data_IF_217428897717
#
_entry.id   IF_217428897717
#
_cell.length_a   1.000
_cell.length_b   1.000
_cell.length_c   1.000
_cell.angle_alpha   90.00
_cell.angle_beta   90.00
_cell.angle_gamma   90.00
#
_symmetry.space_group_name_H-M   'P 1'
#
loop_
_entity.id
_entity.type
_entity.pdbx_description
1 polymer ?
#
# COMPACT_ATOMS: atom_id res chain seq x y z
N UNK A 1 -44.20 -12.77 -22.35
CA UNK A 1 -43.96 -12.73 -20.69
C UNK A 1 -43.28 -11.06 -20.15
N UNK A 2 -44.08 -10.93 -19.01
CA UNK A 2 -43.50 -9.83 -18.04
C UNK A 2 -42.58 -10.11 -17.57
N UNK A 3 -41.25 -9.13 -18.23
CA UNK A 3 -39.68 -9.35 -17.50
C UNK A 3 -39.54 -8.72 -16.06
N UNK A 4 -38.38 -8.47 -15.66
CA UNK A 4 -38.06 -8.19 -14.36
C UNK A 4 -38.47 -6.37 -14.12
N UNK A 5 -38.76 -6.22 -13.35
CA UNK A 5 -39.27 -4.58 -13.03
C UNK A 5 -38.67 -4.37 -12.01
N UNK A 6 -37.76 -3.36 -11.64
CA UNK A 6 -36.96 -2.93 -10.96
C UNK A 6 -37.51 -1.43 -10.03
N UNK A 7 -38.07 -1.71 -8.75
CA UNK A 7 -39.19 -0.44 -8.22
C UNK A 7 -37.95 -0.18 -7.22
N UNK A 8 -37.79 1.51 -7.37
CA UNK A 8 -36.93 2.43 -6.53
C UNK A 8 -38.35 3.37 -4.94
N UNK A 9 -38.93 2.66 -4.45
CA UNK A 9 -39.71 3.59 -3.46
C UNK A 9 -39.72 4.51 -2.82
N UNK A 10 -37.98 5.02 -2.86
CA UNK A 10 -37.34 5.63 -1.83
C UNK A 10 -36.96 7.09 -2.72
N UNK A 11 -36.51 8.32 -2.40
CA UNK A 11 -36.05 9.11 -2.79
C UNK A 11 -34.58 9.28 -2.98
N UNK A 12 -33.90 9.28 -3.94
CA UNK A 12 -32.23 9.06 -4.02
C UNK A 12 -31.33 9.87 -3.33
N UNK A 13 -30.89 8.43 -2.48
CA UNK A 13 -29.53 9.42 -2.07
C UNK A 13 -28.71 9.44 -2.36
N UNK A 14 -27.78 10.61 -1.85
CA UNK A 14 -26.32 10.93 -1.95
C UNK A 14 -25.59 9.91 -2.18
N UNK A 15 -24.64 9.98 -2.86
CA UNK A 15 -23.79 8.49 -2.78
C UNK A 15 -22.74 8.90 -1.68
N UNK A 16 -22.15 8.32 -0.43
CA UNK A 16 -21.04 7.90 0.60
C UNK A 16 -20.21 7.39 -0.22
N UNK A 17 -18.97 7.46 -1.05
CA UNK A 17 -18.16 6.90 -1.35
C UNK A 17 -16.84 6.36 -0.41
N UNK A 18 -16.36 5.39 -0.42
CA UNK A 18 -15.51 4.96 0.24
C UNK A 18 -14.46 5.15 -0.24
N UNK A 19 -13.37 6.44 0.71
CA UNK A 19 -12.62 6.80 0.56
C UNK A 19 -11.09 5.72 0.28
N UNK A 20 -11.43 4.53 1.45
CA UNK A 20 -10.50 3.41 1.41
C UNK A 20 -10.36 2.89 0.40
N UNK A 21 -11.29 2.67 -0.74
CA UNK A 21 -11.19 2.15 -2.12
C UNK A 21 -10.07 2.90 -3.00
N UNK A 22 -9.83 4.00 -2.77
CA UNK A 22 -8.74 4.88 -3.29
C UNK A 22 -7.12 4.48 -2.29
N UNK A 23 -7.58 4.46 -1.37
CA UNK A 23 -6.13 3.86 -0.32
C UNK A 23 -5.74 2.55 -0.71
N UNK A 24 -6.90 1.73 -0.45
CA UNK A 24 -6.48 0.05 -0.26
C UNK A 24 -7.05 -0.65 -1.15
N UNK A 25 -8.30 -0.73 -0.80
CA UNK A 25 -8.98 -2.12 -1.36
C UNK A 25 -8.97 -2.37 -3.08
N UNK A 26 -9.59 -1.21 -3.62
CA UNK A 26 -9.25 -1.45 -5.17
C UNK A 26 -8.34 -1.95 -5.65
N UNK A 27 -8.54 -2.61 -6.59
CA UNK A 27 -6.94 -3.06 -7.80
C UNK A 27 -6.55 -1.36 -8.29
N UNK A 28 -4.98 -1.02 -8.40
CA UNK A 28 -5.03 -0.17 -9.55
C UNK A 28 -5.20 0.32 -10.73
N UNK A 29 -5.45 -0.97 -11.01
CA UNK A 29 -5.98 -1.01 -12.55
C UNK A 29 -7.56 -0.74 -12.51
N UNK A 30 -7.87 -0.29 -11.97
CA UNK A 30 -9.60 0.14 -11.93
C UNK A 30 -10.10 1.40 -12.11
N UNK A 31 -11.32 2.11 -11.89
CA UNK A 31 -11.67 3.56 -12.19
C UNK A 31 -12.96 2.96 -11.08
N UNK A 32 -13.09 4.24 -10.38
CA UNK A 32 -14.13 4.32 -9.03
C UNK A 32 -14.18 5.78 -8.96
N UNK A 33 -15.69 6.11 -8.96
CA UNK A 33 -15.62 7.75 -9.19
C UNK A 33 -15.41 8.54 -10.37
N UNK A 34 -15.38 7.43 -11.59
CA UNK A 34 -14.17 8.70 -12.43
C UNK A 34 -13.24 8.54 -12.40
N UNK A 35 -12.34 8.24 -11.68
CA UNK A 35 -10.97 8.51 -11.14
C UNK A 35 -10.31 7.16 -11.16
N UNK A 36 -9.26 6.80 -12.02
CA UNK A 36 -8.19 5.89 -12.11
C UNK A 36 -7.51 5.95 -10.52
N UNK A 37 -7.26 4.34 -9.90
CA UNK A 37 -7.08 4.66 -8.54
C UNK A 37 -5.58 4.55 -8.53
N UNK A 38 -5.04 4.01 -9.71
CA UNK A 38 -3.42 4.34 -9.80
C UNK A 38 -2.83 5.65 -9.41
N UNK A 39 -3.79 6.67 -10.34
CA UNK A 39 -3.29 7.93 -10.28
C UNK A 39 -3.72 8.51 -9.31
N UNK A 40 -4.57 8.26 -8.36
CA UNK A 40 -5.15 8.59 -7.60
C UNK A 40 -4.00 8.45 -6.13
N UNK A 41 -4.05 7.32 -6.16
CA UNK A 41 -2.52 6.99 -4.92
C UNK A 41 -1.10 7.31 -5.05
N UNK A 42 -1.10 7.35 -6.32
CA UNK A 42 0.14 8.64 -7.46
C UNK A 42 0.19 9.65 -6.62
N UNK A 43 -0.76 10.60 -6.45
CA UNK A 43 -1.24 11.30 -5.94
C UNK A 43 -1.23 11.88 -5.02
N UNK A 44 -1.68 10.87 -4.03
CA UNK A 44 -1.52 10.74 -2.53
C UNK A 44 0.12 11.18 -1.93
N UNK A 45 0.74 10.16 -2.70
CA UNK A 45 2.13 10.21 -2.37
C UNK A 45 2.81 11.32 -3.17
N UNK A 46 2.49 11.76 -3.83
CA UNK A 46 3.29 13.34 -4.35
C UNK A 46 2.74 14.50 -3.48
N UNK A 47 1.79 14.54 -2.96
CA UNK A 47 0.92 15.54 -1.60
C UNK A 47 2.21 15.42 -0.46
N UNK A 48 2.04 14.43 0.11
CA UNK A 48 2.65 13.49 1.26
C UNK A 48 3.94 13.99 0.80
N UNK A 49 4.50 13.98 0.06
CA UNK A 49 6.42 15.00 -0.21
C UNK A 49 6.43 16.40 0.11
N UNK A 50 5.15 16.86 -0.63
CA UNK A 50 5.22 18.50 -0.48
C UNK A 50 4.45 18.54 1.12
N UNK A 51 3.97 18.29 1.84
CA UNK A 51 3.46 18.04 3.48
C UNK A 51 4.41 17.90 4.18
N UNK A 52 5.50 16.58 3.90
CA UNK A 52 6.01 16.26 4.34
C UNK A 52 7.74 16.04 4.00
N UNK A 53 8.47 17.49 3.74
CA UNK A 53 9.34 16.75 3.00
C UNK A 53 11.14 16.32 3.97
N UNK A 54 12.06 15.27 3.21
CA UNK A 54 12.47 15.00 3.75
C UNK A 54 14.01 14.42 3.14
N UNK A 55 15.09 14.83 3.33
CA UNK A 55 16.73 14.50 3.07
C UNK A 55 16.48 12.71 3.27
N UNK A 56 16.53 12.26 2.08
CA UNK A 56 16.80 10.56 2.13
C UNK A 56 17.42 10.16 0.56
N UNK A 57 18.01 8.97 0.58
CA UNK A 57 18.63 8.71 -0.43
C UNK A 57 18.46 7.72 -1.53
N UNK A 58 16.88 7.57 -0.85
CA UNK A 58 16.13 6.38 -1.89
C UNK A 58 14.49 6.24 -0.99
N UNK A 59 13.66 5.96 -1.47
CA UNK A 59 12.50 5.66 -1.49
C UNK A 59 12.32 4.31 -1.92
N UNK A 60 11.57 3.62 -0.96
CA UNK A 60 11.34 2.02 -1.05
C UNK A 60 10.29 1.80 -0.37
N UNK A 61 8.81 1.09 -1.37
CA UNK A 61 7.50 0.68 -1.30
C UNK A 61 7.39 -0.29 -0.28
N UNK A 62 6.32 -0.40 0.36
CA UNK A 62 6.08 -1.41 0.77
C UNK A 62 5.40 -2.17 0.24
N UNK A 63 5.22 -3.08 -0.31
CA UNK A 63 4.72 -3.91 -1.88
C UNK A 63 4.19 -4.72 -0.97
N UNK A 64 2.34 -5.10 -1.86
CA UNK A 64 2.40 -3.97 -3.40
C UNK A 64 1.35 -2.77 -3.22
N UNK A 65 0.86 -2.58 -2.17
CA UNK A 65 -0.36 -2.09 -2.46
C UNK A 65 0.42 -0.48 -2.03
N UNK A 66 1.73 0.12 -1.60
CA UNK A 66 2.50 1.06 -1.47
C UNK A 66 3.06 1.41 -2.36
N UNK A 67 3.38 0.49 -3.46
CA UNK A 67 4.28 1.16 -4.74
C UNK A 67 3.63 2.73 -5.40
N UNK A 68 2.48 2.25 -5.70
CA UNK A 68 2.11 3.62 -6.71
C UNK A 68 1.96 5.10 -5.56
N UNK A 69 1.99 4.86 -4.32
CA UNK A 69 2.48 6.32 -3.59
C UNK A 69 3.62 6.63 -3.64
N UNK A 70 4.41 5.49 -3.27
CA UNK A 70 5.85 5.79 -2.95
C UNK A 70 6.55 6.51 -4.76
N UNK A 71 5.96 5.61 -5.67
CA UNK A 71 6.43 6.26 -7.01
C UNK A 71 5.94 7.69 -6.95
N UNK A 72 4.69 8.09 -6.77
CA UNK A 72 4.22 9.96 -6.54
C UNK A 72 5.43 10.09 -5.49
N UNK A 73 5.54 9.85 -3.89
CA UNK A 73 6.43 10.75 -3.14
C UNK A 73 7.78 10.88 -3.95
N UNK A 74 8.62 9.68 -4.83
CA UNK A 74 9.42 9.67 -5.17
C UNK A 74 10.08 10.91 -6.36
N UNK A 75 8.81 11.05 -7.24
CA UNK A 75 9.00 11.73 -8.54
C UNK A 75 8.23 13.51 -7.72
N UNK A 76 7.81 13.62 -6.80
CA UNK A 76 7.28 14.84 -6.00
C UNK A 76 8.96 15.29 -5.23
N UNK A 77 9.28 14.10 -4.84
CA UNK A 77 10.46 14.69 -3.87
C UNK A 77 12.13 14.83 -4.15
N UNK A 78 11.99 13.96 -5.61
CA UNK A 78 13.34 14.47 -6.49
C UNK A 78 14.11 12.99 -5.65
N UNK A 79 13.80 11.99 -4.96
CA UNK A 79 14.52 11.33 -4.52
C UNK A 79 14.46 9.97 -5.24
N UNK A 80 15.74 9.13 -5.79
CA UNK A 80 15.31 7.93 -6.09
C UNK A 80 14.31 6.88 -5.69
N UNK A 81 13.81 6.18 -6.49
CA UNK A 81 12.89 4.94 -6.05
C UNK A 81 13.51 3.40 -6.37
N UNK A 82 13.78 2.74 -5.12
CA UNK A 82 14.01 1.52 -5.64
C UNK A 82 13.39 0.38 -4.51
N UNK A 83 13.31 -1.06 -5.09
CA UNK A 83 13.18 -2.02 -4.47
C UNK A 83 13.94 -2.10 -3.40
N UNK A 84 13.84 -1.57 -2.38
CA UNK A 84 14.64 -2.37 -1.00
C UNK A 84 13.67 -3.33 -0.18
N UNK A 85 12.21 -3.59 -0.61
CA UNK A 85 11.56 -4.84 -0.11
C UNK A 85 10.98 -5.58 -1.02
N UNK A 86 11.31 -6.69 -1.14
CA UNK A 86 10.57 -7.66 -2.08
C UNK A 86 9.60 -8.74 -1.45
N UNK A 87 7.94 -8.54 -1.92
CA UNK A 87 7.10 -9.16 -1.67
C UNK A 87 7.36 -10.88 -2.00
N UNK A 88 7.27 -11.58 -0.83
CA UNK A 88 7.90 -13.66 -1.61
C UNK A 88 6.15 -13.56 -1.76
N UNK A 89 6.17 -13.96 -3.16
CA UNK A 89 4.80 -14.33 -3.74
C UNK A 89 4.54 -15.93 -3.53
N UNK A 90 5.36 -16.60 -2.46
CA UNK A 90 5.24 -18.10 -2.40
C UNK A 90 4.76 -18.53 -0.72
N UNK A 91 4.18 -17.23 -0.17
CA UNK A 91 3.90 -17.76 1.21
C UNK A 91 2.51 -17.61 1.25
N UNK A 92 2.31 -19.01 1.46
CA UNK A 92 0.82 -19.47 1.45
C UNK A 92 0.21 -18.68 2.61
N UNK A 93 -1.28 -18.95 3.00
CA UNK A 93 -1.94 -19.26 4.45
C UNK A 93 -1.12 -20.11 4.88
N UNK A 94 -0.73 -19.93 6.83
CA UNK A 94 -0.46 -20.53 7.61
C UNK A 94 -1.40 -21.05 8.13
N UNK A 95 -2.09 -22.39 8.34
CA UNK A 95 -3.50 -22.79 8.76
C UNK A 95 -2.93 -23.07 10.22
N UNK A 96 -1.99 -24.04 10.59
CA UNK A 96 -1.69 -24.16 12.02
C UNK A 96 -0.42 -23.64 11.99
N UNK A 97 0.64 -23.08 12.85
CA UNK A 97 1.77 -22.92 13.29
C UNK A 97 1.69 -23.20 14.94
N UNK A 98 2.77 -25.17 14.91
CA UNK A 98 3.24 -24.79 16.78
C UNK A 98 3.83 -23.91 17.03
N UNK A 99 3.27 -23.00 17.86
CA UNK A 99 4.11 -21.99 18.71
C UNK A 99 4.56 -20.52 18.38
N UNK A 100 4.41 -19.82 19.42
CA UNK A 100 3.69 -18.21 19.14
C UNK A 100 5.45 -17.57 18.48
N UNK A 101 6.30 -18.75 18.95
CA UNK A 101 7.75 -18.17 18.13
C UNK A 101 7.83 -18.56 16.79
N UNK A 102 7.10 -19.36 15.99
CA UNK A 102 6.86 -19.35 14.22
C UNK A 102 5.86 -18.74 14.12
N UNK A 103 5.45 -18.14 14.69
CA UNK A 103 4.21 -16.75 14.39
C UNK A 103 5.10 -15.60 13.92
N UNK A 104 5.98 -15.90 14.81
CA UNK A 104 6.51 -14.17 15.01
C UNK A 104 7.32 -13.94 13.17
N UNK A 105 7.90 -15.19 12.84
CA UNK A 105 8.51 -15.06 11.34
C UNK A 105 7.57 -14.99 10.37
N UNK A 106 6.78 -15.03 10.41
CA UNK A 106 5.58 -15.32 9.43
C UNK A 106 5.34 -13.57 9.20
N UNK A 107 6.40 -12.71 8.98
CA UNK A 107 6.37 -11.27 8.07
C UNK A 107 7.91 -11.26 7.68
N UNK A 108 8.62 -11.92 8.43
CA UNK A 108 9.79 -12.44 7.36
C UNK A 108 9.53 -13.18 5.80
N UNK A 109 8.60 -14.17 6.36
CA UNK A 109 8.43 -14.85 5.49
C UNK A 109 7.84 -14.22 4.40
N UNK A 110 7.23 -12.97 4.42
CA UNK A 110 6.22 -11.72 3.49
C UNK A 110 6.80 -11.10 2.75
N UNK A 111 7.83 -10.68 3.16
CA UNK A 111 8.76 -9.60 2.96
C UNK A 111 9.78 -9.18 3.40
N UNK A 112 10.93 -9.22 2.25
CA UNK A 112 12.32 -9.57 2.37
C UNK A 112 12.96 -8.27 2.50
N UNK A 113 13.95 -8.31 2.75
CA UNK A 113 15.09 -6.63 2.84
C UNK A 113 16.19 -7.02 1.75
N UNK A 114 15.90 -6.46 0.48
CA UNK A 114 17.42 -6.18 -0.38
C UNK A 114 18.47 -5.66 -0.05
N UNK A 115 18.97 -5.99 1.52
CA UNK A 115 20.20 -5.84 2.08
C UNK A 115 21.22 -4.63 1.55
N UNK A 116 21.28 -4.88 -0.20
CA UNK A 116 22.19 -4.81 -0.83
C UNK A 116 21.80 -3.31 -1.18
N UNK A 117 20.76 -2.75 -1.24
CA UNK A 117 20.16 -1.43 -1.87
C UNK A 117 19.99 -0.35 -0.97
N UNK A 118 20.09 -1.43 0.13
CA UNK A 118 19.06 -0.50 1.64
C UNK A 118 19.96 0.11 2.84
N UNK A 119 21.50 -0.87 2.70
CA UNK A 119 22.26 -0.77 3.59
C UNK A 119 23.27 0.68 3.71
N UNK A 120 23.65 1.14 4.72
CA UNK A 120 24.11 2.76 4.61
C UNK A 120 23.53 3.83 4.78
N UNK A 121 22.02 3.51 3.96
CA UNK A 121 21.16 4.64 3.25
C UNK A 121 20.44 5.04 4.31
N UNK A 122 20.14 6.90 4.11
CA UNK A 122 18.98 7.00 4.44
C UNK A 122 17.80 6.65 3.43
N UNK A 123 16.15 6.12 4.26
CA UNK A 123 15.44 5.93 3.70
C UNK A 123 13.82 6.11 4.28
N UNK A 124 13.36 6.63 3.09
CA UNK A 124 12.01 6.35 3.03
C UNK A 124 11.13 5.76 2.53
N UNK A 125 10.93 4.90 3.81
CA UNK A 125 10.07 3.93 3.84
C UNK A 125 8.16 3.89 3.52
N UNK A 126 7.75 3.87 2.21
CA UNK A 126 6.16 4.34 1.81
C UNK A 126 4.88 3.13 1.96
N UNK A 127 4.05 3.05 3.08
CA UNK A 127 3.19 2.18 3.44
C UNK A 127 1.70 2.82 2.87
N UNK A 128 0.35 2.19 2.66
CA UNK A 128 -0.59 2.66 2.03
C UNK A 128 -1.40 3.14 3.38
N UNK A 129 -0.96 2.10 4.67
CA UNK A 129 -1.62 2.69 5.48
C UNK A 129 -1.25 1.88 7.06
N UNK A 130 -1.20 2.77 8.38
CA UNK A 130 -1.32 1.71 9.52
C UNK A 130 -2.37 1.19 10.16
N UNK A 131 -2.53 0.09 10.36
CA UNK A 131 -3.68 -0.21 11.39
C UNK A 131 -3.51 -0.72 12.75
N UNK A 132 -2.26 -1.79 12.55
CA UNK A 132 -2.35 -2.06 14.24
C UNK A 132 -0.31 -1.55 14.51
N UNK A 133 0.00 -1.36 12.97
CA UNK A 133 1.50 -1.25 13.75
C UNK A 133 2.55 -2.25 13.73
N UNK A 134 2.16 -3.55 13.97
CA UNK A 134 3.00 -4.78 13.96
C UNK A 134 4.09 -4.97 12.71
N UNK A 135 3.06 -4.81 11.82
CA UNK A 135 3.60 -4.74 10.04
C UNK A 135 5.06 -4.19 9.84
N UNK A 136 4.83 -3.13 10.04
CA UNK A 136 5.42 -1.29 9.67
C UNK A 136 6.44 -1.86 10.50
N UNK A 137 6.49 -1.98 12.15
CA UNK A 137 7.64 -2.40 13.38
C UNK A 137 8.43 -3.17 12.56
N UNK A 138 8.26 -4.23 12.36
CA UNK A 138 9.10 -5.48 11.63
C UNK A 138 9.83 -5.20 10.47
N UNK A 139 9.12 -4.34 9.72
CA UNK A 139 9.88 -3.77 8.40
C UNK A 139 10.83 -2.71 8.89
N UNK A 140 10.44 -2.07 9.64
CA UNK A 140 11.58 -0.88 9.73
C UNK A 140 12.84 -1.95 10.73
N UNK A 141 12.79 -2.56 11.47
CA UNK A 141 13.12 -3.70 12.29
C UNK A 141 14.73 -4.62 11.35
N UNK A 142 14.23 -4.72 10.10
CA UNK A 142 14.82 -5.63 9.40
C UNK A 142 16.03 -4.85 8.35
#
# INVERSE_FOLDING_TARGET
SKGIESLFPFEPQKTRFCIFEYVYFARPDSSVEGRNVYEVRKRIGAELAQENPVEADIVVPVPDSGTPAAIGFSQAAGIPFELGIIRNHYVGRTFIQPGDSIRHMGVKLKHNANRRMIEGKRVVLVDDSIVRGTTSQKIVQM
#
